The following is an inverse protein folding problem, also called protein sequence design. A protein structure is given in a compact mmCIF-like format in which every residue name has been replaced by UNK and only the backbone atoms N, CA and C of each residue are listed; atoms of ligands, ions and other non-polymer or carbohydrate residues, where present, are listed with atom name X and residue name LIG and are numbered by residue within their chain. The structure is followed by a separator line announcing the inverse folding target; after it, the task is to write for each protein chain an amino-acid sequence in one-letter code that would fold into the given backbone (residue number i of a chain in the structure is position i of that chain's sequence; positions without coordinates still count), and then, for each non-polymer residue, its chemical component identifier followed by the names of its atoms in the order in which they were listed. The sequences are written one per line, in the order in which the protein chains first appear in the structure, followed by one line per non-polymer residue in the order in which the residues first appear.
data_IF_225080441049
#
_entry.id   IF_225080441049
#
_cell.length_a   1.000
_cell.length_b   1.000
_cell.length_c   1.000
_cell.angle_alpha   90.00
_cell.angle_beta   90.00
_cell.angle_gamma   90.00
#
_symmetry.space_group_name_H-M   'P 1'
#
loop_
_entity.id
_entity.type
_entity.pdbx_description
1 polymer ?
#
# COMPACT_ATOMS: atom_id res chain seq x y z
N UNK A 1 14.47 -13.50 4.37
CA UNK A 1 14.76 -12.25 3.79
C UNK A 1 13.70 -11.47 2.44
N UNK A 2 13.01 -10.54 2.89
CA UNK A 2 11.87 -9.82 2.31
C UNK A 2 12.47 -9.26 1.03
N UNK A 3 12.05 -8.84 -0.21
CA UNK A 3 12.50 -7.87 -1.00
C UNK A 3 11.46 -6.61 -0.83
N UNK A 4 11.58 -5.24 -1.55
CA UNK A 4 10.84 -4.82 -1.57
C UNK A 4 11.17 -3.52 -3.17
N UNK A 5 10.53 -3.30 -4.01
CA UNK A 5 10.77 -2.57 -5.07
C UNK A 5 9.32 -2.42 -5.61
N UNK A 6 9.22 -1.22 -6.43
CA UNK A 6 8.05 -1.40 -7.45
C UNK A 6 7.10 -2.99 -7.33
N UNK A 7 5.92 -2.91 -7.15
CA UNK A 7 5.64 -4.37 -7.60
C UNK A 7 4.18 -4.38 -8.27
N UNK A 8 4.18 -5.33 -9.21
CA UNK A 8 2.60 -5.59 -9.87
C UNK A 8 2.29 -6.49 -9.43
N UNK A 9 0.74 -6.43 -9.07
CA UNK A 9 0.34 -7.37 -8.11
C UNK A 9 -1.30 -7.68 -8.90
N UNK A 10 -1.43 -8.85 -8.84
CA UNK A 10 -2.27 -9.71 -9.36
C UNK A 10 -3.42 -9.62 -8.55
N UNK A 11 -4.89 -8.80 -8.58
CA UNK A 11 -5.98 -9.18 -7.69
C UNK A 11 -6.89 -10.15 -7.85
N UNK A 12 -7.85 -10.13 -7.08
CA UNK A 12 -8.92 -10.88 -7.32
C UNK A 12 -9.67 -11.19 -8.53
N UNK A 13 -9.70 -10.11 -9.10
CA UNK A 13 -10.36 -9.91 -10.34
C UNK A 13 -9.53 -10.51 -11.69
N UNK A 14 -8.28 -10.69 -11.38
CA UNK A 14 -7.20 -10.57 -12.76
C UNK A 14 -6.71 -9.67 -13.10
N UNK A 15 -7.14 -8.09 -12.52
CA UNK A 15 -6.99 -6.98 -12.13
C UNK A 15 -5.60 -6.64 -12.04
N UNK A 16 -4.55 -6.33 -12.80
CA UNK A 16 -3.15 -5.71 -12.43
C UNK A 16 -2.78 -4.65 -11.92
N UNK A 17 -2.54 -4.59 -10.41
CA UNK A 17 -2.02 -3.54 -9.62
C UNK A 17 -0.60 -3.06 -9.50
N UNK A 18 -0.28 -1.76 -9.55
CA UNK A 18 1.02 -1.32 -9.41
C UNK A 18 0.55 -1.13 -7.99
N UNK A 19 2.17 -1.05 -7.44
CA UNK A 19 2.32 -0.69 -6.21
C UNK A 19 3.48 -0.28 -5.46
N UNK A 20 3.45 1.15 -5.66
CA UNK A 20 5.12 1.45 -5.12
C UNK A 20 5.69 1.11 -4.38
N UNK A 21 5.43 0.79 -3.12
CA UNK A 21 5.80 -0.63 -2.35
C UNK A 21 5.34 -1.59 -1.92
N UNK A 22 5.90 -2.59 -2.42
CA UNK A 22 5.03 -4.01 -1.38
C UNK A 22 6.17 -4.95 -0.77
N UNK A 23 5.82 -5.45 0.24
CA UNK A 23 6.06 -6.50 1.20
C UNK A 23 5.41 -7.66 0.35
N UNK A 24 6.38 -8.93 -0.08
CA UNK A 24 5.67 -10.18 -1.23
C UNK A 24 6.66 -11.51 0.07
N UNK A 25 5.66 -12.27 0.37
CA UNK A 25 6.27 -13.67 0.38
C UNK A 25 7.77 -13.67 -0.49
N UNK A 26 8.80 -14.28 0.08
CA UNK A 26 10.00 -14.26 -0.03
C UNK A 26 10.22 -15.75 -1.45
N UNK A 27 9.04 -16.56 -1.11
CA UNK A 27 8.72 -17.91 -2.08
C UNK A 27 8.09 -17.50 -3.86
N UNK A 28 7.61 -16.53 -3.08
CA UNK A 28 6.40 -15.83 -4.09
C UNK A 28 7.09 -15.08 -5.59
N UNK A 29 8.00 -14.54 -4.12
CA UNK A 29 8.57 -13.55 -4.71
C UNK A 29 9.83 -14.00 -5.92
N UNK A 30 10.60 -15.13 -5.66
CA UNK A 30 11.26 -16.26 -6.45
C UNK A 30 10.74 -16.59 -7.46
N UNK A 31 9.43 -17.43 -7.25
CA UNK A 31 8.50 -17.64 -8.22
C UNK A 31 8.47 -16.93 -9.29
N UNK A 32 7.69 -15.85 -8.92
CA UNK A 32 7.27 -14.68 -9.66
C UNK A 32 8.52 -14.13 -10.90
N UNK A 33 10.03 -14.20 -10.14
CA UNK A 33 11.09 -13.35 -11.32
C UNK A 33 12.01 -14.78 -11.92
N UNK A 34 11.60 -15.90 -11.30
CA UNK A 34 11.97 -17.22 -12.39
C UNK A 34 10.90 -17.34 -13.28
N UNK A 35 9.88 -17.14 -13.22
CA UNK A 35 8.50 -17.71 -14.30
C UNK A 35 7.86 -16.33 -14.75
N UNK A 36 8.32 -15.11 -14.45
CA UNK A 36 7.74 -14.37 -15.22
C UNK A 36 6.66 -13.69 -15.06
N UNK A 37 6.05 -13.91 -13.94
CA UNK A 37 4.61 -14.13 -13.52
C UNK A 37 4.83 -12.91 -12.19
N UNK A 38 3.33 -12.38 -12.44
CA UNK A 38 3.00 -11.29 -10.99
C UNK A 38 2.13 -12.04 -9.68
N UNK A 39 3.02 -11.88 -8.16
CA UNK A 39 2.62 -11.95 -7.28
C UNK A 39 1.26 -12.17 -7.05
N UNK A 40 0.58 -12.95 -6.55
CA UNK A 40 -0.97 -13.19 -5.82
C UNK A 40 -1.11 -12.26 -4.66
N UNK A 41 -2.02 -11.71 -4.97
CA UNK A 41 -2.80 -10.86 -3.74
C UNK A 41 -2.45 -11.15 -2.22
N UNK A 42 -2.75 -12.42 -2.13
CA UNK A 42 -2.71 -13.22 -0.86
C UNK A 42 -0.98 -13.37 -0.46
N UNK A 43 -0.31 -13.12 -1.15
CA UNK A 43 1.41 -13.28 -1.01
C UNK A 43 2.02 -11.89 -0.78
N UNK A 44 0.98 -11.19 -0.54
CA UNK A 44 1.59 -9.58 -0.62
C UNK A 44 0.84 -9.17 0.85
N UNK A 45 2.04 -8.98 2.10
CA UNK A 45 2.29 -8.70 3.34
C UNK A 45 1.50 -7.11 3.88
N UNK A 46 1.96 -6.58 2.46
CA UNK A 46 2.11 -4.86 2.74
C UNK A 46 2.13 -4.10 1.10
N UNK A 47 1.34 -3.32 1.39
CA UNK A 47 1.03 -2.65 -0.02
C UNK A 47 1.44 -1.01 0.13
N UNK A 48 2.03 -0.04 -0.67
CA UNK A 48 1.65 0.93 -0.18
C UNK A 48 1.55 1.77 -1.73
N UNK A 49 0.18 2.93 -1.75
CA UNK A 49 0.55 3.36 -2.72
C UNK A 49 0.72 5.11 -2.59
N UNK A 50 1.48 5.36 -3.42
CA UNK A 50 2.11 6.82 -2.69
C UNK A 50 1.81 7.84 -3.97
N UNK A 51 1.76 9.10 -3.37
CA UNK A 51 1.05 9.86 -4.33
C UNK A 51 1.31 11.48 -3.95
N UNK A 52 2.32 11.79 -4.78
CA UNK A 52 3.27 13.24 -4.81
C UNK A 52 2.17 13.98 -5.82
N UNK A 53 1.71 15.37 -5.11
CA UNK A 53 1.31 16.03 -5.59
C UNK A 53 1.15 17.57 -5.66
N UNK A 54 1.65 18.70 -6.36
CA UNK A 54 1.56 20.23 -6.19
C UNK A 54 0.42 20.74 -5.92
N UNK A 55 -0.95 20.07 -5.85
CA UNK A 55 -2.43 20.95 -5.45
C UNK A 55 -2.68 19.72 -4.37
N UNK A 56 -4.20 19.94 -3.99
CA UNK A 56 -5.28 19.28 -2.63
C UNK A 56 -5.57 17.71 -3.87
N UNK A 57 -5.17 16.37 -3.16
CA UNK A 57 -5.72 15.78 -3.88
C UNK A 57 -7.58 15.60 -3.95
N UNK A 58 -8.12 15.29 -5.31
CA UNK A 58 -9.43 15.43 -5.30
C UNK A 58 -9.84 13.57 -5.06
N UNK A 59 -11.32 13.36 -4.74
CA UNK A 59 -12.00 12.25 -3.97
C UNK A 59 -11.50 11.50 -5.15
N UNK A 60 -11.04 11.46 -6.30
CA UNK A 60 -11.08 10.33 -7.78
C UNK A 60 -9.71 9.61 -7.10
N UNK A 61 -8.90 9.80 -6.22
CA UNK A 61 -7.90 9.15 -5.89
C UNK A 61 -8.37 7.99 -4.94
N UNK A 62 -9.19 8.75 -3.82
CA UNK A 62 -9.63 7.84 -2.24
C UNK A 62 -10.70 6.80 -3.32
N UNK A 63 -11.23 7.00 -4.44
CA UNK A 63 -12.25 5.57 -4.64
C UNK A 63 -11.09 4.92 -5.40
N UNK A 64 -10.06 5.27 -6.27
CA UNK A 64 -9.31 4.52 -7.13
C UNK A 64 -8.32 3.69 -5.68
N UNK A 65 -7.80 3.74 -5.00
CA UNK A 65 -7.25 3.31 -3.65
C UNK A 65 -8.49 2.37 -3.23
N UNK A 66 -9.92 2.89 -3.18
CA UNK A 66 -11.08 1.96 -2.42
C UNK A 66 -11.05 0.87 -3.39
N UNK A 67 -11.07 1.09 -4.76
CA UNK A 67 -10.82 0.05 -5.80
C UNK A 67 -10.15 -1.41 -5.22
N UNK A 68 -8.53 -0.34 -5.41
CA UNK A 68 -7.45 -1.48 -5.35
C UNK A 68 -7.54 -2.23 -4.41
N UNK A 69 -7.78 -1.72 -2.95
CA UNK A 69 -8.17 -2.33 -1.61
C UNK A 69 -9.17 -3.14 -1.89
N UNK A 70 -10.63 -2.98 -2.34
CA UNK A 70 -11.03 -4.36 -2.95
C UNK A 70 -10.79 -5.32 -3.79
N UNK A 71 -10.01 -5.13 -4.41
CA UNK A 71 -9.40 -6.55 -5.32
C UNK A 71 -7.68 -6.76 -4.46
N UNK A 72 -7.45 -6.25 -3.89
CA UNK A 72 -5.96 -6.89 -3.36
C UNK A 72 -6.21 -6.91 -1.73
N UNK A 73 -7.18 -6.67 -1.22
CA UNK A 73 -7.45 -6.78 -0.06
C UNK A 73 -7.76 -5.82 1.02
N UNK A 74 -8.12 -5.64 2.21
CA UNK A 74 -7.95 -4.37 3.13
C UNK A 74 -6.68 -4.00 4.15
N UNK A 75 -6.38 -5.25 4.23
CA UNK A 75 -5.40 -5.13 5.70
C UNK A 75 -3.95 -4.89 4.88
N UNK A 76 -3.25 -4.14 5.39
CA UNK A 76 -1.97 -3.77 5.58
C UNK A 76 -1.98 -3.02 3.96
N UNK A 77 -2.81 -2.32 3.82
CA UNK A 77 -2.52 -1.40 2.36
C UNK A 77 -2.90 0.01 3.00
N UNK A 78 -1.55 0.43 2.38
CA UNK A 78 -1.76 1.89 2.90
C UNK A 78 -1.59 3.08 1.70
N UNK A 79 -2.26 4.31 1.53
CA UNK A 79 -1.64 5.57 0.91
C UNK A 79 -1.17 6.42 1.84
N UNK A 80 -0.28 6.60 1.61
CA UNK A 80 1.20 7.87 1.70
C UNK A 80 1.06 8.90 0.85
N UNK A 81 0.65 10.23 1.33
CA UNK A 81 0.89 11.58 0.36
C UNK A 81 1.09 12.56 0.65
N UNK A 82 2.09 13.40 0.11
CA UNK A 82 2.97 15.13 0.24
C UNK A 82 1.95 15.79 0.61
N UNK A 83 0.34 15.83 0.01
CA UNK A 83 -0.78 16.70 -0.18
C UNK A 83 -2.11 16.00 0.81
N UNK A 84 -2.92 16.85 0.74
CA UNK A 84 -4.36 16.13 1.34
C UNK A 84 -5.64 16.91 0.52
N UNK A 85 -6.70 16.36 1.13
CA UNK A 85 -7.91 16.99 0.16
C UNK A 85 -9.01 16.98 1.37
N UNK A 86 -9.88 17.53 1.74
CA UNK A 86 -11.42 17.22 2.51
C UNK A 86 -12.21 16.18 2.29
N UNK A 87 -12.31 16.03 0.87
CA UNK A 87 -13.09 14.94 0.48
C UNK A 87 -12.70 13.69 -0.23
N UNK A 88 -11.01 13.38 -0.13
CA UNK A 88 -10.32 12.57 -0.07
C UNK A 88 -10.53 11.52 1.48
N UNK A 89 -10.16 12.78 2.25
CA UNK A 89 -9.77 12.28 3.72
C UNK A 89 -11.52 11.66 4.31
N UNK A 90 -12.71 12.30 3.96
CA UNK A 90 -13.81 11.96 4.16
C UNK A 90 -13.94 10.58 3.66
N UNK A 91 -13.96 10.26 2.27
CA UNK A 91 -14.27 8.92 1.75
C UNK A 91 -13.32 8.03 2.61
N UNK A 92 -11.90 7.96 2.75
CA UNK A 92 -10.73 6.99 3.20
C UNK A 92 -11.19 6.73 4.59
N UNK A 93 -11.23 7.67 5.64
CA UNK A 93 -12.21 7.41 6.82
C UNK A 93 -13.36 6.70 6.58
N UNK A 94 -14.53 6.96 6.20
CA UNK A 94 -15.88 6.41 6.17
C UNK A 94 -15.37 4.75 5.56
N UNK A 95 -14.60 4.69 4.41
CA UNK A 95 -14.24 3.43 4.07
C UNK A 95 -12.90 2.45 5.41
N UNK A 96 -12.71 2.65 5.83
CA UNK A 96 -11.83 2.57 7.12
C UNK A 96 -10.53 2.25 6.67
N UNK A 97 -9.79 3.17 5.47
CA UNK A 97 -8.83 2.85 4.97
C UNK A 97 -7.51 3.53 5.24
N UNK A 98 -6.69 3.00 5.97
CA UNK A 98 -5.16 3.09 5.93
C UNK A 98 -4.34 4.34 5.10
N UNK A 99 -3.98 5.14 5.74
CA UNK A 99 -3.64 6.52 5.06
C UNK A 99 -2.26 7.20 6.16
N UNK A 100 -1.62 8.05 5.31
CA UNK A 100 -0.95 9.37 6.47
C UNK A 100 -0.80 10.65 4.76
N UNK A 101 -1.25 11.75 5.51
CA UNK A 101 -0.60 12.41 4.14
C UNK A 101 0.29 13.45 5.21
N UNK A 102 0.76 14.57 4.41
CA UNK A 102 1.45 15.05 4.87
C UNK A 102 3.24 14.42 4.65
N UNK A 103 3.17 13.56 4.20
CA UNK A 103 4.83 12.73 4.40
C UNK A 103 5.97 13.77 2.93
N UNK A 104 6.69 14.65 3.40
CA UNK A 104 7.66 14.55 3.14
C UNK A 104 8.96 14.69 3.69
N UNK A 105 10.05 14.37 2.88
CA UNK A 105 11.30 14.46 3.15
C UNK A 105 11.81 15.68 4.24
N UNK A 106 10.76 16.56 4.60
CA UNK A 106 11.53 18.13 5.49
C UNK A 106 10.84 17.89 6.54
N UNK A 107 9.76 16.43 6.61
CA UNK A 107 8.78 16.59 8.02
C UNK A 107 9.52 15.22 8.55
N UNK A 108 10.42 14.82 9.86
CA UNK A 108 10.66 13.67 9.86
C UNK A 108 9.94 12.79 10.74
N UNK A 109 9.12 13.77 11.80
CA UNK A 109 8.15 12.91 12.42
C UNK A 109 7.22 12.29 11.35
N UNK A 110 6.96 13.06 10.08
CA UNK A 110 5.89 12.20 9.12
C UNK A 110 6.44 11.01 8.79
N UNK A 111 7.73 11.28 8.42
CA UNK A 111 8.72 9.87 8.20
C UNK A 111 8.86 8.89 8.97
N UNK A 112 9.07 9.19 10.22
CA UNK A 112 8.83 8.18 11.24
C UNK A 112 8.01 7.35 11.87
N UNK A 113 6.59 8.20 11.44
CA UNK A 113 4.93 8.08 11.45
C UNK A 113 5.07 6.65 10.64
N UNK A 114 5.47 7.28 9.02
CA UNK A 114 4.94 6.03 7.85
C UNK A 114 5.42 4.98 8.27
N UNK A 115 7.47 4.85 8.72
CA UNK A 115 8.18 3.72 8.82
C UNK A 115 7.55 2.83 10.26
N UNK A 116 6.98 3.45 11.25
CA UNK A 116 6.10 2.57 12.44
C UNK A 116 5.20 2.05 11.86
N UNK A 117 4.11 3.01 11.03
CA UNK A 117 2.61 2.31 10.11
C UNK A 117 3.30 1.09 9.67
N UNK A 118 4.18 1.21 8.90
CA UNK A 118 4.88 -0.32 7.88
C UNK A 118 5.53 -1.24 9.09
N UNK A 119 5.71 -1.01 9.70
CA UNK A 119 6.82 -1.76 11.19
C UNK A 119 5.77 -2.80 11.84
N UNK A 120 4.94 -1.65 12.36
CA UNK A 120 3.64 -2.31 13.04
C UNK A 120 2.93 -3.93 12.60
N UNK A 121 2.38 -3.12 11.13
CA UNK A 121 1.62 -4.09 10.07
C UNK A 121 2.76 -5.23 10.24
N UNK A 122 3.83 -5.28 9.53
CA UNK A 122 4.79 -6.18 9.46
C UNK A 122 4.96 -7.30 11.15
N UNK A 123 4.94 -6.65 12.02
CA UNK A 123 5.20 -7.16 13.14
C UNK A 123 3.97 -7.92 13.04
N UNK A 124 2.90 -7.54 13.41
CA UNK A 124 1.25 -8.11 13.85
C UNK A 124 1.05 -9.46 12.21
N UNK A 125 1.53 -9.30 11.01
CA UNK A 125 1.77 -9.82 10.31
C UNK A 125 2.49 -11.11 10.93
N UNK A 126 4.13 -11.43 11.28
CA UNK A 126 4.98 -12.01 11.77
C UNK A 126 3.91 -12.77 13.09
N UNK A 127 4.11 -12.64 13.97
CA UNK A 127 2.56 -13.26 14.95
C UNK A 127 1.67 -13.88 14.47
N UNK A 128 0.77 -13.34 13.57
CA UNK A 128 -0.02 -14.06 12.92
C UNK A 128 -0.23 -15.52 12.40
N UNK A 129 1.46 -15.78 11.97
CA UNK A 129 2.10 -16.77 10.73
C UNK A 129 3.27 -17.25 11.54
N UNK A 130 3.31 -17.28 12.71
CA UNK A 130 4.03 -17.61 13.43
C UNK A 130 3.71 -19.17 13.90
#
# INVERSE_FOLDING_TARGET
MFYSLLAVVQGLAGVIHECDVAVIDQSEARFCRSHGVHPKKNKVVIAVECKLYENNLGIKIGREFIGMTADLGKENRFLFSNSSGASLENILVHHKRHRLMGVTPLDHDREEQAVAKLRDAFRDYKVKNS
#
